data_IF_392507246777
#
_entry.id   IF_392507246777
#
_cell.length_a   1.000
_cell.length_b   1.000
_cell.length_c   1.000
_cell.angle_alpha   90.00
_cell.angle_beta   90.00
_cell.angle_gamma   90.00
#
_symmetry.space_group_name_H-M   'P 1'
#
loop_
_entity.id
_entity.type
_entity.pdbx_description
1 polymer ?
#
# COMPACT_ATOMS: atom_id res chain seq x y z
N UNK A 1 9.54 -4.46 6.40
CA UNK A 1 9.30 -2.97 7.62
C UNK A 1 10.65 -1.78 6.92
N UNK A 2 11.55 -2.05 7.53
CA UNK A 2 13.36 -1.37 7.87
C UNK A 2 13.22 -0.85 6.22
N UNK A 3 13.52 -1.93 5.14
CA UNK A 3 13.78 -1.50 3.92
C UNK A 3 12.97 -0.32 2.88
N UNK A 4 11.50 -1.10 3.96
CA UNK A 4 10.08 -0.02 3.12
C UNK A 4 10.55 1.20 3.93
N UNK A 5 10.84 1.60 4.62
CA UNK A 5 11.12 3.21 5.65
C UNK A 5 11.94 3.89 4.58
N UNK A 6 12.99 2.83 4.70
CA UNK A 6 14.48 4.19 4.22
C UNK A 6 14.09 4.30 2.68
N UNK A 7 13.69 3.25 2.29
CA UNK A 7 13.51 3.71 0.29
C UNK A 7 12.80 4.58 0.19
N UNK A 8 11.37 4.42 0.87
CA UNK A 8 10.53 5.90 1.15
C UNK A 8 10.82 7.08 1.18
N UNK A 9 11.64 6.85 2.22
CA UNK A 9 12.26 8.12 2.86
C UNK A 9 10.72 9.05 3.76
N UNK A 10 9.77 8.69 4.58
CA UNK A 10 8.68 8.29 5.27
C UNK A 10 9.51 9.08 6.73
N UNK A 11 8.93 9.73 7.32
CA UNK A 11 8.67 9.86 8.73
C UNK A 11 8.61 8.86 9.60
N UNK A 12 9.49 8.48 10.60
CA UNK A 12 9.15 7.47 11.15
C UNK A 12 7.63 6.98 11.87
N UNK A 13 7.02 7.82 12.23
CA UNK A 13 5.31 7.95 12.48
C UNK A 13 4.72 7.44 11.43
N UNK A 14 5.05 6.81 10.18
CA UNK A 14 4.74 5.85 9.49
C UNK A 14 4.79 4.28 9.96
N UNK A 15 5.52 3.52 10.58
CA UNK A 15 6.26 2.63 11.06
C UNK A 15 5.42 1.31 10.74
N UNK A 16 4.38 1.81 11.55
CA UNK A 16 3.14 0.72 11.37
C UNK A 16 2.46 0.72 9.96
N UNK A 17 2.11 1.65 9.20
CA UNK A 17 2.44 1.40 7.80
C UNK A 17 2.93 0.49 7.04
N UNK A 18 4.59 0.65 7.47
CA UNK A 18 5.77 0.28 7.03
C UNK A 18 5.54 -1.70 7.18
N UNK A 19 4.85 -1.62 8.29
CA UNK A 19 5.01 -3.25 8.86
C UNK A 19 3.82 -3.57 7.99
N UNK A 20 2.57 -3.20 8.53
CA UNK A 20 1.64 -3.88 7.59
C UNK A 20 1.84 -3.90 5.71
N UNK A 21 2.45 -2.99 5.52
CA UNK A 21 2.59 -3.14 3.88
C UNK A 21 3.86 -3.72 3.73
N UNK A 22 4.46 -4.15 4.29
CA UNK A 22 5.20 -5.37 4.81
C UNK A 22 4.81 -7.05 4.45
N UNK A 23 3.99 -6.98 5.35
CA UNK A 23 3.02 -8.48 5.71
C UNK A 23 1.94 -8.19 4.71
N UNK A 24 1.42 -7.43 4.35
CA UNK A 24 0.49 -7.45 3.01
C UNK A 24 1.60 -7.91 1.83
N UNK A 25 2.25 -7.80 1.24
CA UNK A 25 3.62 -8.14 0.16
C UNK A 25 3.96 -9.63 0.83
N UNK A 26 3.90 -10.21 1.47
CA UNK A 26 4.74 -10.87 1.92
C UNK A 26 3.19 -12.26 2.14
N UNK A 27 2.26 -12.30 2.20
CA UNK A 27 1.54 -12.80 2.32
C UNK A 27 0.51 -12.81 0.88
N UNK A 28 1.16 -11.82 -0.44
CA UNK A 28 0.74 -12.01 -1.56
C UNK A 28 1.97 -12.33 -2.86
N UNK A 29 3.27 -12.33 -2.19
CA UNK A 29 4.37 -13.21 -2.49
C UNK A 29 4.23 -14.78 -3.09
N UNK A 30 4.54 -15.50 -4.14
CA UNK A 30 4.61 -16.62 -3.89
C UNK A 30 5.60 -17.46 -3.58
N UNK A 31 5.56 -18.61 -2.63
CA UNK A 31 7.15 -19.00 -2.36
C UNK A 31 6.95 -20.91 -2.91
N UNK A 32 8.26 -20.92 -2.96
CA UNK A 32 8.48 -22.33 -3.05
C UNK A 32 8.24 -23.45 -2.24
N UNK A 33 8.22 -23.05 -0.80
CA UNK A 33 7.74 -24.16 0.31
C UNK A 33 6.25 -24.35 -0.01
N UNK A 34 5.34 -23.52 -0.40
CA UNK A 34 4.29 -23.39 -0.74
C UNK A 34 3.88 -23.81 -2.57
N UNK A 35 4.85 -24.73 -2.80
CA UNK A 35 4.56 -24.99 -4.39
C UNK A 35 4.41 -23.84 -5.43
N UNK A 36 4.43 -22.79 -5.10
CA UNK A 36 4.63 -21.32 -5.82
C UNK A 36 3.58 -20.62 -5.71
N UNK A 37 2.53 -21.34 -4.44
CA UNK A 37 0.97 -20.87 -4.27
C UNK A 37 1.66 -19.52 -3.12
N UNK A 38 0.68 -17.96 -3.28
CA UNK A 38 0.60 -17.54 -1.89
C UNK A 38 0.24 -17.78 -0.68
N UNK A 39 0.72 -17.29 0.81
CA UNK A 39 -0.10 -17.52 1.80
C UNK A 39 -1.46 -17.35 2.11
N UNK A 40 -2.06 -15.96 1.34
CA UNK A 40 -2.82 -15.65 0.80
C UNK A 40 -4.24 -16.81 -0.07
N UNK A 41 -3.42 -16.85 -0.79
CA UNK A 41 -4.23 -18.41 -1.57
C UNK A 41 -4.73 -19.45 -0.76
N UNK A 42 -3.75 -19.91 -0.26
CA UNK A 42 -4.07 -21.08 0.96
C UNK A 42 -4.64 -20.57 1.92
N UNK A 43 -4.56 -19.46 2.53
CA UNK A 43 -5.68 -19.53 3.49
C UNK A 43 -7.18 -19.28 3.47
N UNK A 44 -6.95 -18.30 2.20
CA UNK A 44 -8.73 -17.52 1.53
C UNK A 44 -8.92 -18.91 0.82
N UNK A 45 -8.54 -19.84 -0.13
CA UNK A 45 -9.15 -20.24 -1.12
C UNK A 45 -9.14 -19.18 -2.60
N UNK A 46 -8.51 -18.10 -2.66
CA UNK A 46 -8.70 -17.22 -3.75
C UNK A 46 -7.28 -16.47 -4.17
N UNK A 47 -7.30 -16.40 -5.41
CA UNK A 47 -5.96 -15.71 -5.85
C UNK A 47 -5.85 -14.35 -5.15
N UNK A 48 -4.42 -13.63 -5.19
CA UNK A 48 -4.49 -12.54 -4.72
C UNK A 48 -4.32 -11.34 -6.12
N UNK A 49 -5.44 -10.52 -5.77
CA UNK A 49 -5.56 -9.50 -6.85
C UNK A 49 -4.44 -8.40 -6.63
N UNK A 50 -3.66 -8.49 -7.52
CA UNK A 50 -2.64 -7.43 -7.37
C UNK A 50 -2.82 -5.86 -7.92
N UNK A 51 -4.19 -5.24 -8.26
CA UNK A 51 -4.34 -3.81 -8.76
C UNK A 51 -4.03 -2.99 -7.58
N UNK A 52 -4.39 -3.66 -6.53
CA UNK A 52 -3.63 -2.64 -5.46
C UNK A 52 -2.58 -2.36 -4.56
N UNK A 53 -1.44 -3.36 -5.33
CA UNK A 53 -0.11 -3.03 -4.82
C UNK A 53 0.16 -1.64 -5.56
N UNK A 54 0.79 -0.42 -5.06
CA UNK A 54 1.26 0.47 -4.95
C UNK A 54 2.94 0.62 -4.23
N UNK A 55 3.88 1.15 -4.78
CA UNK A 55 4.83 1.81 -3.81
C UNK A 55 4.65 1.87 -3.13
N UNK A 56 5.56 1.99 -1.58
CA UNK A 56 5.28 2.45 -0.14
C UNK A 56 5.70 3.78 -0.68
N UNK A 57 5.27 4.90 -0.22
CA UNK A 57 5.70 5.91 -0.33
C UNK A 57 5.19 7.06 -1.46
N UNK A 58 4.82 6.24 -2.24
CA UNK A 58 4.43 7.21 -3.48
C UNK A 58 3.37 7.97 -3.38
N UNK A 59 3.41 9.37 -4.42
CA UNK A 59 3.11 10.73 -3.89
C UNK A 59 1.19 10.20 -3.83
N UNK A 60 0.55 10.66 -3.01
CA UNK A 60 -0.86 10.32 -2.93
C UNK A 60 -1.61 11.60 -2.55
N UNK A 61 -3.05 11.37 -3.26
CA UNK A 61 -3.74 13.26 -3.68
C UNK A 61 -4.99 12.67 -2.68
N UNK A 62 -5.06 13.45 -1.61
CA UNK A 62 -6.72 13.57 -0.65
C UNK A 62 -7.27 14.47 -1.53
N UNK A 63 -8.97 13.98 -1.69
CA UNK A 63 -9.39 14.92 -2.53
C UNK A 63 -10.17 15.72 -1.61
N UNK A 64 -10.25 16.72 -2.41
CA UNK A 64 -10.90 18.12 -1.17
C UNK A 64 -12.48 18.03 -1.57
N UNK A 65 -12.73 18.79 0.18
CA UNK A 65 -14.46 18.55 0.27
C UNK A 65 -14.86 19.22 -1.06
N UNK A 66 -15.68 19.02 -1.73
CA UNK A 66 -16.94 19.36 -2.74
C UNK A 66 -17.46 20.75 -2.19
N UNK A 67 -18.01 20.50 -0.78
CA UNK A 67 -18.42 21.41 -0.16
C UNK A 67 -17.60 23.08 0.32
N UNK A 68 -16.95 23.16 0.75
CA UNK A 68 -15.34 23.51 0.85
C UNK A 68 -14.85 24.66 -0.15
N UNK A 69 -15.52 23.96 -1.60
CA UNK A 69 -14.37 24.27 -2.85
C UNK A 69 -14.97 25.03 -3.80
N UNK A 70 -14.54 26.04 -4.47
CA UNK A 70 -15.15 26.61 -5.24
C UNK A 70 -14.30 26.71 -6.70
N UNK A 71 -15.40 26.85 -8.12
CA UNK A 71 -15.07 26.48 -8.99
C UNK A 71 -13.51 25.80 -9.80
N UNK A 72 -12.66 27.21 -9.14
CA UNK A 72 -11.32 27.36 -8.98
C UNK A 72 -10.47 26.54 -8.50
N UNK A 73 -10.52 26.10 -7.56
CA UNK A 73 -9.90 25.49 -6.16
C UNK A 73 -9.51 24.28 -6.78
N UNK A 74 -7.86 23.68 -6.02
CA UNK A 74 -7.18 22.64 -6.25
C UNK A 74 -8.24 21.20 -6.41
N UNK A 75 -8.82 19.89 -6.84
CA UNK A 75 -9.82 19.10 -6.45
C UNK A 75 -9.09 18.17 -5.30
N UNK A 76 -7.49 18.13 -5.39
CA UNK A 76 -7.00 17.40 -4.60
C UNK A 76 -5.60 18.25 -4.17
N UNK A 77 -5.45 17.73 -3.05
CA UNK A 77 -3.70 18.12 -2.41
C UNK A 77 -3.30 16.88 -2.44
N UNK A 78 -1.51 16.81 -2.82
CA UNK A 78 -0.41 15.78 -2.29
C UNK A 78 -0.93 15.53 -1.00
N UNK A 79 -0.69 14.58 -0.24
CA UNK A 79 0.03 13.79 0.58
C UNK A 79 1.67 14.13 -0.11
#
# INVERSE_FOLDING_TARGET
>A
ARALMFQSQVPLTFWGDCILTAVFLINRTPSQILENKTPHEILTGKSPVYDQIRTFGCLCSGSTSPKQRHKFQPRSKAC
#
